data_IF_619744996320
#
_entry.id   IF_619744996320
#
_cell.length_a   1.000
_cell.length_b   1.000
_cell.length_c   1.000
_cell.angle_alpha   90.00
_cell.angle_beta   90.00
_cell.angle_gamma   90.00
#
_symmetry.space_group_name_H-M   'P 1'
#
loop_
_entity.id
_entity.type
_entity.pdbx_description
1 polymer ?
#
# COMPACT_ATOMS: atom_id res chain seq x y z
N UNK A 1 -5.49 -18.94 -76.19
CA UNK A 1 -5.80 -17.69 -75.38
C UNK A 1 -6.59 -17.64 -74.72
N UNK A 2 -7.61 -17.80 -74.91
CA UNK A 2 -8.60 -17.38 -74.33
C UNK A 2 -9.35 -18.39 -72.66
N UNK A 3 -8.63 -19.49 -72.78
CA UNK A 3 -8.33 -19.95 -71.14
C UNK A 3 -7.73 -19.16 -70.12
N UNK A 4 -6.81 -18.48 -70.73
CA UNK A 4 -5.48 -17.80 -69.91
C UNK A 4 -5.85 -16.31 -69.98
N UNK A 5 -7.15 -15.54 -70.26
CA UNK A 5 -7.41 -14.43 -69.85
C UNK A 5 -8.55 -14.66 -69.06
N UNK A 6 -9.70 -15.79 -68.85
CA UNK A 6 -10.22 -15.97 -67.94
C UNK A 6 -9.87 -16.13 -66.69
N UNK A 7 -8.80 -16.65 -66.52
CA UNK A 7 -8.19 -17.38 -65.17
C UNK A 7 -7.67 -16.11 -64.67
N UNK A 8 -7.08 -15.31 -65.10
CA UNK A 8 -6.69 -13.80 -64.94
C UNK A 8 -8.01 -12.85 -64.45
N UNK A 9 -8.65 -12.56 -64.66
CA UNK A 9 -10.13 -11.69 -64.72
C UNK A 9 -10.76 -12.72 -63.31
N UNK A 10 -10.78 -13.99 -62.77
CA UNK A 10 -11.20 -14.80 -61.90
C UNK A 10 -10.03 -14.35 -60.50
N UNK A 11 -8.68 -14.53 -60.77
CA UNK A 11 -7.83 -13.98 -59.95
C UNK A 11 -7.76 -12.92 -59.46
N UNK A 12 -7.79 -11.35 -60.27
CA UNK A 12 -8.30 -10.06 -60.30
C UNK A 12 -9.92 -10.24 -59.18
N UNK A 13 -10.98 -10.63 -59.80
CA UNK A 13 -11.68 -10.77 -59.10
C UNK A 13 -11.87 -11.30 -57.33
N UNK A 14 -11.28 -12.51 -57.41
CA UNK A 14 -10.88 -13.29 -55.93
C UNK A 14 -10.02 -11.92 -55.22
N UNK A 15 -8.81 -11.40 -55.80
CA UNK A 15 -8.14 -10.55 -55.22
C UNK A 15 -8.61 -9.18 -54.80
N UNK A 16 -9.90 -8.68 -55.44
CA UNK A 16 -10.94 -7.69 -55.25
C UNK A 16 -11.99 -8.23 -53.99
N UNK A 17 -12.36 -9.20 -54.14
CA UNK A 17 -13.25 -9.97 -53.15
C UNK A 17 -12.40 -10.27 -51.84
N UNK A 18 -10.96 -10.26 -51.99
CA UNK A 18 -9.81 -10.54 -50.51
C UNK A 18 -10.10 -9.43 -50.35
N UNK A 19 -9.97 -7.88 -50.61
CA UNK A 19 -9.69 -6.86 -50.02
C UNK A 19 -11.22 -6.10 -49.24
N UNK A 20 -12.23 -6.97 -50.05
CA UNK A 20 -13.53 -6.11 -49.83
C UNK A 20 -14.01 -7.01 -48.41
N UNK A 21 -13.34 -8.09 -47.87
CA UNK A 21 -14.04 -8.71 -46.80
C UNK A 21 -13.32 -8.30 -45.77
N UNK A 22 -12.69 -7.63 -45.62
CA UNK A 22 -11.43 -7.02 -44.46
C UNK A 22 -11.77 -5.53 -44.09
N UNK A 23 -12.80 -5.04 -44.46
CA UNK A 23 -12.82 -3.48 -44.22
C UNK A 23 -14.55 -3.45 -43.18
N UNK A 24 -14.90 -3.99 -42.59
CA UNK A 24 -15.82 -3.60 -41.88
C UNK A 24 -15.37 -2.46 -40.23
N UNK A 25 -14.69 -1.57 -40.99
CA UNK A 25 -13.98 -0.35 -39.93
C UNK A 25 -15.80 0.05 -39.48
N UNK A 26 -15.58 0.28 -38.26
CA UNK A 26 -16.78 1.00 -37.24
C UNK A 26 -17.03 1.90 -38.12
N UNK A 27 -18.29 2.47 -38.27
CA UNK A 27 -18.65 3.52 -38.76
C UNK A 27 -18.23 4.38 -38.17
N UNK A 28 -18.20 4.55 -36.89
CA UNK A 28 -18.37 5.93 -35.99
C UNK A 28 -17.03 6.26 -35.71
N UNK A 29 -16.41 7.54 -35.54
CA UNK A 29 -15.20 8.09 -34.65
C UNK A 29 -16.10 8.69 -33.40
N UNK A 30 -14.48 8.70 -32.52
CA UNK A 30 -14.61 9.04 -31.19
C UNK A 30 -15.08 10.12 -30.90
N UNK A 31 -14.90 11.45 -32.25
CA UNK A 31 -15.77 12.59 -32.46
C UNK A 31 -16.91 12.73 -32.16
N UNK A 32 -17.89 11.71 -32.76
CA UNK A 32 -18.96 11.39 -32.99
C UNK A 32 -19.61 11.42 -31.31
N UNK A 33 -18.90 10.04 -30.71
CA UNK A 33 -19.64 10.06 -29.17
C UNK A 33 -19.19 11.38 -28.04
N UNK A 34 -17.83 11.86 -28.53
CA UNK A 34 -17.20 12.81 -27.74
C UNK A 34 -17.84 14.28 -27.39
N UNK A 35 -18.80 14.64 -28.77
CA UNK A 35 -19.20 15.73 -29.14
C UNK A 35 -20.29 16.12 -27.97
N UNK A 36 -21.00 15.12 -27.89
CA UNK A 36 -21.62 14.92 -26.30
C UNK A 36 -21.06 14.62 -25.39
N UNK A 37 -20.54 13.50 -25.07
CA UNK A 37 -20.06 12.83 -23.86
C UNK A 37 -18.86 13.39 -23.49
N UNK A 38 -17.89 14.69 -24.37
CA UNK A 38 -17.10 15.41 -23.84
C UNK A 38 -17.23 16.88 -23.56
N UNK A 39 -18.45 16.78 -22.65
CA UNK A 39 -18.98 17.98 -22.04
C UNK A 39 -19.08 17.80 -20.73
N UNK A 40 -18.08 18.57 -19.86
CA UNK A 40 -18.92 18.50 -18.00
C UNK A 40 -20.01 18.03 -17.79
N UNK A 41 -20.67 18.76 -18.62
CA UNK A 41 -22.32 18.95 -17.83
C UNK A 41 -23.57 17.54 -18.29
N UNK A 42 -22.89 17.17 -18.85
CA UNK A 42 -23.58 15.30 -19.25
C UNK A 42 -23.52 14.51 -17.96
N UNK A 43 -24.87 14.34 -18.01
CA UNK A 43 -25.38 13.76 -16.50
C UNK A 43 -26.66 12.47 -16.92
N UNK A 44 -26.79 11.29 -16.68
CA UNK A 44 -28.24 10.76 -15.77
C UNK A 44 -28.26 10.81 -14.33
N UNK A 45 -29.66 10.26 -14.96
CA UNK A 45 -30.38 10.48 -13.18
C UNK A 45 -30.83 8.83 -13.18
N UNK A 46 -29.98 8.30 -12.22
CA UNK A 46 -30.46 6.71 -12.37
C UNK A 46 -31.88 6.40 -11.86
N UNK A 47 -32.10 5.16 -11.47
CA UNK A 47 -33.57 4.80 -11.36
C UNK A 47 -34.05 5.03 -9.56
N UNK A 48 -32.77 5.13 -8.33
CA UNK A 48 -33.14 5.74 -7.52
C UNK A 48 -32.74 7.31 -7.61
N UNK A 49 -32.71 7.59 -8.58
CA UNK A 49 -32.69 9.18 -8.34
C UNK A 49 -31.32 9.72 -8.16
N UNK A 50 -30.38 9.59 -8.54
CA UNK A 50 -28.94 9.93 -8.12
C UNK A 50 -28.46 10.24 -9.61
N UNK A 51 -27.44 11.42 -9.39
CA UNK A 51 -26.97 11.86 -10.68
C UNK A 51 -25.95 10.88 -10.92
N UNK A 52 -25.71 10.68 -12.11
CA UNK A 52 -24.41 10.22 -12.66
C UNK A 52 -23.79 10.75 -13.68
N UNK A 53 -22.21 10.96 -13.45
CA UNK A 53 -21.53 11.89 -15.30
C UNK A 53 -21.11 10.94 -15.96
N UNK A 54 -21.50 11.20 -17.09
CA UNK A 54 -21.35 10.40 -18.23
C UNK A 54 -20.15 11.56 -18.95
N UNK A 55 -19.76 12.50 -18.46
CA UNK A 55 -18.50 12.90 -18.81
C UNK A 55 -17.45 11.81 -19.26
N UNK A 56 -16.81 12.17 -20.60
CA UNK A 56 -15.14 11.60 -20.79
C UNK A 56 -14.61 12.57 -21.31
N UNK A 57 -13.37 12.81 -20.53
CA UNK A 57 -12.30 13.41 -21.10
C UNK A 57 -11.39 13.35 -21.73
N UNK A 58 -11.82 14.44 -23.20
CA UNK A 58 -11.13 14.16 -24.50
C UNK A 58 -9.64 13.71 -24.55
N UNK A 59 -8.55 14.60 -23.12
CA UNK A 59 -7.28 14.74 -23.17
C UNK A 59 -6.93 13.43 -22.65
N UNK A 60 -7.53 12.95 -21.45
CA UNK A 60 -7.58 11.41 -20.91
C UNK A 60 -7.64 10.42 -21.97
N UNK A 61 -8.84 10.45 -22.14
CA UNK A 61 -9.34 9.48 -23.76
C UNK A 61 -8.31 8.95 -24.85
N UNK A 62 -7.84 10.68 -24.77
CA UNK A 62 -6.13 10.85 -26.13
C UNK A 62 -5.15 9.56 -25.29
N UNK A 63 -4.75 9.79 -24.32
CA UNK A 63 -3.99 9.00 -23.49
C UNK A 63 -4.28 7.35 -23.18
N UNK A 64 -5.04 6.92 -23.43
CA UNK A 64 -6.00 5.39 -23.35
C UNK A 64 -5.34 4.57 -24.07
N UNK A 65 -5.05 3.28 -23.99
CA UNK A 65 -4.01 2.17 -23.93
C UNK A 65 -4.85 2.15 -25.35
N UNK A 66 -6.01 1.80 -24.76
CA UNK A 66 -7.48 1.22 -26.14
C UNK A 66 -7.20 2.63 -27.10
N UNK A 67 -7.49 3.67 -27.03
CA UNK A 67 -7.21 4.26 -27.81
C UNK A 67 -6.36 4.23 -29.20
N UNK A 68 -5.11 4.36 -28.22
CA UNK A 68 -3.53 4.25 -28.97
C UNK A 68 -3.61 3.37 -29.85
N UNK A 69 -3.88 2.20 -29.48
CA UNK A 69 -4.56 0.94 -29.78
C UNK A 69 -5.12 1.06 -31.27
N UNK A 70 -6.04 2.05 -31.59
CA UNK A 70 -6.90 2.30 -32.37
C UNK A 70 -8.44 2.01 -32.11
N UNK A 71 -8.49 1.72 -30.98
CA UNK A 71 -10.10 1.42 -30.77
C UNK A 71 -11.03 2.37 -30.29
N UNK A 72 -12.20 2.37 -30.84
CA UNK A 72 -13.17 3.45 -30.87
C UNK A 72 -13.94 2.97 -29.73
N UNK A 73 -14.46 4.21 -29.11
CA UNK A 73 -15.67 3.98 -28.56
C UNK A 73 -16.73 2.57 -28.27
N UNK A 74 -16.97 2.44 -29.59
CA UNK A 74 -18.13 1.19 -30.04
C UNK A 74 -17.34 0.18 -29.90
N UNK A 75 -16.22 0.31 -29.52
CA UNK A 75 -15.50 -1.18 -30.02
C UNK A 75 -15.64 -1.82 -28.25
N UNK A 76 -15.89 -0.81 -27.57
CA UNK A 76 -16.40 -1.19 -26.02
C UNK A 76 -17.83 -1.43 -25.58
N UNK A 77 -18.40 -0.34 -26.06
CA UNK A 77 -20.02 -0.13 -26.34
C UNK A 77 -20.53 -0.75 -27.17
N UNK A 78 -19.86 -1.84 -27.50
CA UNK A 78 -21.08 -2.98 -28.70
C UNK A 78 -22.23 -2.56 -28.87
N UNK A 79 -23.31 -1.93 -28.02
CA UNK A 79 -24.50 -2.15 -27.80
C UNK A 79 -25.10 -0.50 -28.34
N UNK A 80 -24.04 0.92 -28.58
CA UNK A 80 -24.39 1.94 -28.01
C UNK A 80 -23.74 2.40 -29.86
N UNK A 81 -24.59 3.39 -30.02
CA UNK A 81 -23.91 4.07 -31.67
C UNK A 81 -24.18 5.74 -31.74
N UNK A 82 -23.45 6.70 -31.76
CA UNK A 82 -23.77 8.36 -31.59
C UNK A 82 -24.93 8.81 -31.81
N UNK A 83 -26.50 7.78 -32.33
CA UNK A 83 -27.76 8.55 -33.16
C UNK A 83 -28.57 7.89 -31.86
N UNK A 84 -28.71 6.92 -31.82
CA UNK A 84 -29.60 6.03 -31.04
C UNK A 84 -29.37 5.00 -30.33
N UNK A 85 -29.08 5.74 -28.60
CA UNK A 85 -28.59 4.80 -27.76
C UNK A 85 -29.68 5.07 -26.54
N UNK A 86 -29.58 3.90 -25.35
CA UNK A 86 -30.83 4.11 -24.85
C UNK A 86 -30.18 4.57 -23.55
N UNK A 87 -30.95 6.01 -22.64
CA UNK A 87 -30.46 6.70 -21.76
C UNK A 87 -30.45 5.31 -20.42
N UNK A 88 -31.34 4.32 -20.61
CA UNK A 88 -31.62 3.60 -19.38
C UNK A 88 -31.65 1.88 -19.16
N UNK A 89 -30.57 1.94 -20.09
CA UNK A 89 -30.30 0.18 -20.43
C UNK A 89 -28.60 0.15 -20.85
N UNK A 90 -28.02 0.59 -19.90
CA UNK A 90 -26.54 0.51 -19.95
C UNK A 90 -26.37 -1.30 -19.78
N UNK A 91 -25.51 -1.43 -20.73
CA UNK A 91 -24.97 -2.58 -21.04
C UNK A 91 -23.16 -2.64 -20.53
N UNK A 92 -23.49 -3.16 -19.22
CA UNK A 92 -21.48 -2.92 -18.59
C UNK A 92 -20.56 -3.45 -20.25
N UNK A 93 -19.52 -2.35 -19.98
CA UNK A 93 -18.56 -3.00 -20.64
C UNK A 93 -17.86 -4.14 -20.41
N UNK A 94 -18.27 -5.75 -21.57
CA UNK A 94 -17.17 -6.48 -20.93
C UNK A 94 -16.35 -6.42 -21.64
N UNK A 95 -14.83 -6.26 -20.86
CA UNK A 95 -13.71 -6.58 -20.48
C UNK A 95 -13.18 -7.88 -21.08
N UNK A 96 -13.90 -8.94 -20.90
CA UNK A 96 -13.61 -10.52 -20.96
C UNK A 96 -13.70 -10.74 -22.25
N UNK A 97 -14.25 -10.36 -22.83
CA UNK A 97 -14.54 -10.61 -24.26
C UNK A 97 -12.96 -10.47 -24.86
N UNK A 98 -12.10 -9.33 -24.73
CA UNK A 98 -10.77 -9.38 -25.12
C UNK A 98 -9.69 -9.77 -24.88
N UNK A 99 -10.21 -9.75 -23.37
CA UNK A 99 -9.22 -10.22 -21.82
C UNK A 99 -9.63 -11.10 -21.34
N UNK A 100 -9.84 -12.75 -21.56
CA UNK A 100 -10.14 -13.75 -21.20
C UNK A 100 -9.83 -14.30 -20.32
N UNK A 101 -7.96 -14.48 -20.37
CA UNK A 101 -6.90 -15.00 -19.40
C UNK A 101 -7.14 -14.21 -18.16
N UNK A 102 -7.32 -12.90 -17.65
CA UNK A 102 -7.45 -11.82 -16.88
C UNK A 102 -8.78 -12.02 -16.38
N UNK A 103 -9.66 -11.94 -17.40
CA UNK A 103 -10.73 -12.33 -16.29
C UNK A 103 -11.47 -13.49 -15.39
N UNK A 104 -10.38 -14.94 -16.07
CA UNK A 104 -10.64 -15.95 -15.84
C UNK A 104 -9.67 -15.86 -13.99
N UNK A 105 -8.38 -15.44 -14.29
CA UNK A 105 -7.85 -15.29 -13.45
C UNK A 105 -8.37 -14.50 -12.26
N UNK A 106 -9.06 -13.30 -12.82
CA UNK A 106 -9.78 -12.81 -11.92
C UNK A 106 -10.93 -13.33 -10.90
N UNK A 107 -11.71 -13.93 -11.93
CA UNK A 107 -12.97 -14.86 -11.21
C UNK A 107 -12.18 -15.95 -9.86
N UNK A 108 -10.86 -15.90 -9.93
CA UNK A 108 -10.60 -17.22 -8.90
C UNK A 108 -10.20 -16.04 -7.57
N UNK A 109 -10.05 -14.93 -7.66
CA UNK A 109 -9.56 -14.24 -6.48
C UNK A 109 -10.62 -14.11 -5.91
N UNK A 110 -9.62 -13.54 -4.42
CA UNK A 110 -10.85 -13.27 -3.53
C UNK A 110 -11.97 -12.54 -3.23
N UNK A 111 -11.84 -11.25 -4.43
CA UNK A 111 -12.79 -10.54 -4.50
C UNK A 111 -14.32 -11.02 -4.97
N UNK A 112 -13.82 -11.95 -5.79
CA UNK A 112 -15.36 -12.76 -6.32
C UNK A 112 -15.95 -14.37 -6.14
N UNK A 113 -14.43 -15.12 -5.37
CA UNK A 113 -14.54 -16.57 -4.99
C UNK A 113 -15.50 -16.32 -3.56
N UNK A 114 -15.42 -15.52 -2.53
CA UNK A 114 -15.74 -15.56 -1.50
C UNK A 114 -16.68 -14.16 -0.79
N UNK A 115 -17.74 -13.95 -2.22
CA UNK A 115 -18.19 -12.50 -1.86
C UNK A 115 -19.39 -12.94 -1.81
N UNK A 116 -20.02 -13.60 -0.11
CA UNK A 116 -20.76 -13.37 0.16
C UNK A 116 -21.69 -11.89 -0.38
N UNK A 117 -22.45 -11.55 -0.68
CA UNK A 117 -22.94 -10.11 -0.92
C UNK A 117 -23.02 -9.42 0.42
N UNK A 118 -22.55 -8.94 0.92
CA UNK A 118 -22.74 -8.51 1.98
C UNK A 118 -23.90 -7.34 1.53
N UNK A 119 -24.86 -7.15 1.87
CA UNK A 119 -25.85 -6.08 1.43
C UNK A 119 -25.47 -4.82 1.00
N UNK A 120 -23.91 -4.00 1.46
CA UNK A 120 -24.15 -2.73 0.79
C UNK A 120 -22.99 -3.28 0.56
N UNK A 121 -21.78 -3.94 -0.49
CA UNK A 121 -20.65 -3.78 -0.68
C UNK A 121 -20.70 -4.33 -2.49
N UNK A 122 -20.49 -3.34 -2.90
CA UNK A 122 -20.37 -3.94 -4.53
C UNK A 122 -18.78 -4.66 -4.95
N UNK A 123 -18.88 -5.48 -5.98
CA UNK A 123 -18.22 -6.12 -6.05
C UNK A 123 -16.97 -5.08 -7.25
N UNK A 124 -15.41 -4.94 -6.74
CA UNK A 124 -14.68 -4.43 -7.29
C UNK A 124 -14.62 -4.97 -9.06
N UNK A 125 -15.10 -4.45 -10.37
CA UNK A 125 -15.03 -4.73 -11.75
C UNK A 125 -13.69 -4.04 -12.20
N UNK A 126 -12.95 -4.23 -13.22
CA UNK A 126 -11.43 -4.22 -13.92
C UNK A 126 -11.71 -2.60 -14.03
N UNK A 127 -12.29 -1.83 -13.84
CA UNK A 127 -12.82 -0.49 -13.87
C UNK A 127 -11.88 0.25 -12.94
N UNK A 128 -12.17 -0.56 -11.67
CA UNK A 128 -12.20 0.04 -10.20
C UNK A 128 -10.76 0.15 -10.23
N UNK A 129 -9.99 -0.85 -10.43
CA UNK A 129 -8.59 -0.84 -10.49
C UNK A 129 -7.80 -0.03 -11.76
N UNK A 130 -8.41 -0.08 -12.94
CA UNK A 130 -7.70 0.14 -14.09
C UNK A 130 -8.21 1.75 -14.51
N UNK A 131 -9.02 1.86 -13.95
CA UNK A 131 -10.21 3.27 -14.44
C UNK A 131 -10.62 2.95 -15.43
N UNK A 132 -11.66 4.02 -15.85
CA UNK A 132 -12.72 4.22 -17.11
C UNK A 132 -12.04 5.25 -18.04
N UNK A 133 -11.75 4.93 -19.43
CA UNK A 133 -11.42 6.27 -20.68
C UNK A 133 -10.27 6.43 -20.35
N UNK A 134 -9.47 6.06 -19.43
CA UNK A 134 -8.16 6.61 -19.21
C UNK A 134 -7.06 5.38 -18.42
N UNK A 135 -7.50 4.31 -19.23
CA UNK A 135 -6.98 2.73 -18.83
C UNK A 135 -5.41 3.16 -19.47
N UNK A 136 -4.32 3.07 -18.49
CA UNK A 136 -3.05 2.64 -18.60
C UNK A 136 -2.21 1.86 -18.36
N UNK A 137 -1.08 1.40 -18.63
CA UNK A 137 -0.09 0.20 -18.89
C UNK A 137 0.67 0.37 -17.31
N UNK A 138 0.71 -0.64 -16.63
CA UNK A 138 1.04 -0.75 -15.16
C UNK A 138 2.85 -0.37 -15.15
N UNK A 139 3.12 0.08 -16.36
CA UNK A 139 5.03 0.83 -16.25
C UNK A 139 4.23 2.12 -16.14
N UNK A 140 3.01 3.00 -16.59
CA UNK A 140 3.18 4.23 -16.56
C UNK A 140 3.30 4.65 -15.34
N UNK A 141 3.75 5.92 -14.84
CA UNK A 141 3.46 6.62 -13.76
C UNK A 141 2.39 7.07 -13.15
N UNK A 142 1.19 7.70 -14.27
CA UNK A 142 0.00 7.71 -14.13
C UNK A 142 -1.21 6.81 -13.97
N UNK A 143 -0.30 5.62 -14.13
CA UNK A 143 -1.54 4.44 -14.40
C UNK A 143 -1.81 3.76 -12.97
N UNK A 144 -3.59 4.16 -12.52
CA UNK A 144 -3.69 3.54 -10.88
C UNK A 144 -3.45 2.04 -10.39
N UNK A 145 -3.18 1.40 -11.38
CA UNK A 145 -2.40 -0.06 -10.89
C UNK A 145 -0.85 -0.14 -11.30
N UNK A 146 -0.37 1.31 -11.46
CA UNK A 146 1.07 1.59 -11.08
C UNK A 146 1.76 1.48 -9.49
N UNK A 147 2.55 0.53 -9.65
CA UNK A 147 3.25 0.37 -7.98
C UNK A 147 3.35 1.34 -7.15
N UNK A 148 3.57 2.69 -7.80
CA UNK A 148 3.26 3.69 -6.46
C UNK A 148 1.85 4.20 -6.28
N UNK A 149 0.79 3.75 -6.76
CA UNK A 149 -0.46 4.50 -7.05
C UNK A 149 -1.07 3.10 -6.41
N UNK A 150 -0.83 2.25 -6.63
CA UNK A 150 -1.59 1.22 -6.41
C UNK A 150 -2.48 0.73 -4.74
N UNK A 151 -1.66 1.19 -4.32
CA UNK A 151 -2.08 1.44 -2.42
C UNK A 151 -2.99 2.35 -2.51
N UNK A 152 -3.20 3.86 -3.04
CA UNK A 152 -4.40 4.14 -3.11
C UNK A 152 -5.59 4.13 -3.90
N UNK A 153 -5.69 2.89 -4.98
CA UNK A 153 -6.42 2.27 -5.61
C UNK A 153 -6.97 1.26 -4.98
N UNK A 154 -6.53 0.47 -4.06
CA UNK A 154 -6.92 -0.61 -3.06
C UNK A 154 -7.80 0.27 -1.90
N UNK A 155 -7.21 1.06 -1.39
CA UNK A 155 -7.46 2.31 -0.58
C UNK A 155 -9.00 2.65 -0.66
N UNK A 156 -9.37 3.12 -2.15
CA UNK A 156 -10.77 3.19 -2.58
C UNK A 156 -12.15 2.41 -1.81
N UNK A 157 -11.55 1.11 -1.37
CA UNK A 157 -12.57 0.11 -0.70
C UNK A 157 -12.10 -0.35 0.44
N UNK A 158 -10.73 -0.52 0.83
CA UNK A 158 -10.24 -0.65 1.93
C UNK A 158 -9.25 0.55 2.71
N UNK A 159 -10.20 1.88 2.94
CA UNK A 159 -9.56 3.10 3.65
C UNK A 159 -8.96 2.64 5.25
N UNK A 160 -9.52 1.33 5.77
CA UNK A 160 -9.34 0.93 7.38
C UNK A 160 -7.84 0.56 7.42
N UNK A 161 -7.05 -0.07 6.32
CA UNK A 161 -5.72 -0.33 6.22
C UNK A 161 -4.80 1.01 5.99
N UNK A 162 -5.55 1.84 5.04
CA UNK A 162 -4.94 3.08 4.99
C UNK A 162 -4.13 4.05 6.15
N UNK A 163 -3.00 3.93 6.32
CA UNK A 163 -2.22 4.72 7.10
C UNK A 163 -2.43 6.38 7.19
N UNK A 164 -3.45 7.01 7.28
CA UNK A 164 -3.97 8.51 6.92
C UNK A 164 -2.99 9.02 7.87
N UNK A 165 -2.46 10.73 7.61
CA UNK A 165 -1.95 11.65 8.17
C UNK A 165 -0.77 11.86 8.35
N UNK A 166 -0.36 12.29 9.87
CA UNK A 166 1.21 12.37 9.81
C UNK A 166 1.74 11.18 10.57
N UNK A 167 1.25 10.35 11.04
CA UNK A 167 1.54 8.75 10.58
C UNK A 167 2.02 8.13 9.53
N UNK A 168 1.61 8.50 8.19
CA UNK A 168 2.18 7.95 7.01
C UNK A 168 3.67 8.27 7.13
N UNK A 169 4.00 6.84 6.76
CA UNK A 169 5.62 6.52 6.56
C UNK A 169 6.05 6.18 8.34
N UNK A 170 5.43 6.76 8.94
CA UNK A 170 6.17 6.15 10.48
C UNK A 170 6.60 4.64 10.68
N UNK A 171 7.35 4.32 11.70
CA UNK A 171 7.16 2.66 12.31
C UNK A 171 5.89 2.45 12.99
N UNK A 172 5.44 3.50 13.46
CA UNK A 172 4.11 3.02 13.70
C UNK A 172 2.44 2.77 12.99
N UNK A 173 2.40 3.81 11.72
CA UNK A 173 1.93 3.53 10.43
C UNK A 173 1.82 2.48 9.85
N UNK A 174 3.50 2.27 9.88
CA UNK A 174 3.75 1.22 8.99
C UNK A 174 3.09 -0.28 9.95
N UNK A 175 3.33 -0.68 10.99
CA UNK A 175 2.70 -1.63 11.97
C UNK A 175 0.92 -1.26 12.11
N UNK A 176 0.64 -0.06 12.38
CA UNK A 176 -1.22 -0.08 12.33
C UNK A 176 -1.69 -0.51 10.90
N UNK A 177 -1.05 -0.71 9.75
CA UNK A 177 -1.72 -0.46 8.48
C UNK A 177 -1.62 -1.75 8.31
N UNK A 178 -1.05 -3.20 8.96
CA UNK A 178 -0.95 -4.54 8.58
C UNK A 178 -0.90 -4.89 10.31
N UNK A 179 -2.04 -6.29 10.10
CA UNK A 179 -2.19 -7.40 10.85
C UNK A 179 -0.25 -7.90 11.08
N UNK A 180 0.34 -7.62 11.98
CA UNK A 180 1.57 -8.72 12.66
C UNK A 180 1.90 -9.46 12.08
N UNK A 181 3.60 -9.17 11.39
CA UNK A 181 3.89 -10.43 11.03
C UNK A 181 5.55 -9.62 10.15
N UNK A 182 6.12 -9.49 11.66
CA UNK A 182 7.63 -9.35 11.28
C UNK A 182 7.82 -7.87 10.28
N UNK A 183 9.18 -7.48 11.70
CA UNK A 183 9.73 -5.81 11.05
C UNK A 183 10.65 -5.45 10.41
N UNK A 184 11.46 -6.34 10.14
CA UNK A 184 12.75 -6.99 9.50
C UNK A 184 12.84 -6.52 8.19
N UNK A 185 11.47 -6.13 7.29
CA UNK A 185 11.70 -5.83 5.97
C UNK A 185 11.85 -4.58 5.37
N UNK A 186 12.56 -4.18 4.12
CA UNK A 186 12.20 -2.68 3.56
C UNK A 186 10.79 -3.07 2.60
N UNK A 187 9.87 -3.04 3.50
CA UNK A 187 7.96 -2.65 3.41
C UNK A 187 7.85 -1.72 2.71
N UNK A 188 7.69 -1.64 1.17
CA UNK A 188 6.91 -1.00 0.32
C UNK A 188 5.47 -1.32 0.71
N UNK A 189 4.82 -0.55 1.66
CA UNK A 189 3.69 -0.08 2.15
C UNK A 189 2.58 0.19 0.79
N UNK A 190 3.01 0.28 -0.58
CA UNK A 190 2.26 0.84 -1.51
C UNK A 190 1.81 -0.48 -2.16
N UNK A 191 2.74 -1.74 -1.99
CA UNK A 191 2.37 -2.85 -2.88
C UNK A 191 1.32 -3.88 -2.57
N UNK A 192 0.06 -3.66 -2.26
CA UNK A 192 -0.56 -4.82 -1.37
C UNK A 192 -0.29 -6.16 -2.39
N UNK A 193 0.13 -5.94 -3.58
CA UNK A 193 -0.02 -7.23 -4.56
C UNK A 193 1.46 -8.03 -4.66
N UNK A 194 1.92 -7.48 -3.74
CA UNK A 194 3.41 -8.57 -3.35
C UNK A 194 2.86 -9.36 -2.76
N UNK A 195 2.33 -9.26 -1.60
CA UNK A 195 1.51 -10.50 -0.76
C UNK A 195 0.09 -11.03 -1.72
N UNK A 196 -0.61 -10.31 -1.78
CA UNK A 196 -2.03 -10.16 -1.93
C UNK A 196 -2.01 -10.85 -3.34
N UNK A 197 -0.85 -11.30 -4.67
CA UNK A 197 -1.30 -10.90 -5.75
C UNK A 197 -2.29 -11.72 -6.20
N UNK A 198 -2.42 -13.44 -5.59
CA UNK A 198 -3.19 -14.36 -5.88
C UNK A 198 -5.11 -14.43 -5.47
N UNK A 199 -4.97 -13.43 -4.56
CA UNK A 199 -6.11 -12.92 -3.85
C UNK A 199 -6.62 -11.62 -4.63
N UNK A 200 -6.20 -10.49 -5.36
CA UNK A 200 -6.25 -9.37 -5.33
C UNK A 200 -6.37 -8.68 -6.95
N UNK A 201 -5.46 -9.68 -8.02
CA UNK A 201 -5.06 -9.27 -8.82
C UNK A 201 -4.83 -10.55 -9.97
N UNK A 202 -4.69 -10.24 -11.14
CA UNK A 202 -4.42 -10.81 -12.10
C UNK A 202 -3.22 -10.48 -13.31
N UNK A 203 -2.80 -11.41 -13.98
CA UNK A 203 -1.76 -11.52 -14.82
C UNK A 203 -0.31 -12.48 -14.84
N UNK A 204 0.29 -11.73 -15.13
CA UNK A 204 1.99 -12.56 -15.15
C UNK A 204 2.46 -12.38 -13.48
N UNK A 205 2.60 -13.49 -12.62
CA UNK A 205 2.84 -13.77 -11.40
C UNK A 205 4.23 -12.72 -11.58
N UNK A 206 4.49 -11.73 -10.56
CA UNK A 206 5.55 -11.24 -9.64
C UNK A 206 5.26 -12.30 -8.24
N UNK A 207 5.50 -13.90 -8.90
CA UNK A 207 6.22 -14.73 -7.50
C UNK A 207 7.42 -14.26 -7.84
N UNK A 208 7.91 -12.81 -6.84
CA UNK A 208 9.31 -12.90 -6.10
C UNK A 208 9.63 -14.26 -5.66
N UNK A 209 10.23 -15.48 -6.99
CA UNK A 209 10.58 -16.77 -6.43
C UNK A 209 11.91 -16.33 -5.42
N UNK A 210 12.48 -15.34 -5.06
CA UNK A 210 13.62 -14.44 -4.47
C UNK A 210 13.00 -13.65 -3.64
N UNK A 211 12.20 -13.34 -2.84
CA UNK A 211 11.95 -12.95 -1.66
C UNK A 211 12.94 -12.75 -0.62
N UNK A 212 13.42 -13.88 -0.50
CA UNK A 212 14.65 -14.11 0.30
C UNK A 212 16.20 -13.54 -0.32
N UNK A 213 16.47 -13.43 -2.02
CA UNK A 213 17.76 -12.67 -2.32
C UNK A 213 17.74 -11.09 -2.42
N UNK A 214 16.69 -10.19 -2.18
CA UNK A 214 16.29 -9.13 -2.47
C UNK A 214 16.87 -8.32 -1.01
N UNK A 215 16.97 -8.98 0.05
CA UNK A 215 17.28 -8.61 1.32
C UNK A 215 18.66 -9.07 1.83
N UNK A 216 18.85 -10.38 0.98
CA UNK A 216 20.49 -10.55 1.50
C UNK A 216 21.59 -9.89 -0.07
N UNK A 217 20.96 -8.87 -0.88
CA UNK A 217 21.68 -8.21 -1.73
C UNK A 217 22.87 -7.50 -1.07
N UNK A 218 23.83 -7.48 -0.93
CA UNK A 218 25.56 -6.99 -0.26
C UNK A 218 25.16 -5.30 -0.22
N UNK A 219 24.06 -4.81 0.20
CA UNK A 219 24.16 -3.12 0.68
C UNK A 219 23.31 -2.96 1.99
N UNK A 220 23.43 -3.54 2.70
CA UNK A 220 22.69 -2.77 3.52
C UNK A 220 23.73 -2.68 5.08
N UNK A 221 24.63 -2.15 4.93
CA UNK A 221 25.52 -1.45 5.67
C UNK A 221 24.57 -0.73 6.57
N UNK A 222 24.22 -1.14 7.24
CA UNK A 222 23.19 -0.50 8.73
C UNK A 222 23.47 -0.65 9.81
N UNK A 223 23.02 0.04 10.83
CA UNK A 223 23.44 0.52 12.34
C UNK A 223 22.22 -0.69 13.21
N UNK A 224 22.75 -1.25 13.95
CA UNK A 224 22.17 -2.91 14.65
C UNK A 224 21.27 -2.21 15.51
N UNK A 225 21.06 -0.95 15.99
CA UNK A 225 19.97 -0.19 16.93
C UNK A 225 19.21 0.39 16.38
N UNK A 226 18.89 1.03 15.42
CA UNK A 226 18.16 1.55 14.60
C UNK A 226 17.87 1.03 13.02
N UNK A 227 16.91 0.69 12.98
CA UNK A 227 16.72 -0.17 11.38
C UNK A 227 16.26 1.40 10.78
N UNK A 228 16.20 1.55 9.44
CA UNK A 228 16.38 2.57 8.75
C UNK A 228 14.71 3.43 8.72
N UNK A 229 15.03 4.29 9.84
CA UNK A 229 13.87 5.39 9.76
C UNK A 229 14.12 6.39 8.63
N UNK A 230 13.50 5.94 7.56
CA UNK A 230 13.61 7.07 6.36
C UNK A 230 12.05 7.92 6.73
N UNK A 231 12.19 8.84 7.00
CA UNK A 231 11.26 10.40 6.89
C UNK A 231 11.61 10.99 5.31
N UNK A 232 11.25 10.41 4.15
CA UNK A 232 11.74 10.35 2.81
C UNK A 232 11.47 11.74 2.25
N UNK A 233 11.34 12.78 2.80
CA UNK A 233 11.49 14.22 2.95
C UNK A 233 12.65 14.75 3.28
N UNK A 234 13.53 15.70 2.17
CA UNK A 234 14.78 16.14 2.46
C UNK A 234 14.35 17.64 3.65
N UNK A 235 12.99 18.00 3.74
CA UNK A 235 12.78 18.84 4.58
C UNK A 235 12.88 18.38 5.78
N UNK A 236 12.52 17.04 6.44
CA UNK A 236 12.48 16.26 7.39
C UNK A 236 13.81 15.54 7.59
N UNK A 237 14.90 15.55 7.35
CA UNK A 237 15.83 15.16 7.73
C UNK A 237 16.68 15.47 8.82
N UNK A 238 16.37 16.41 8.99
CA UNK A 238 17.23 17.09 10.26
C UNK A 238 16.33 16.18 11.41
N UNK A 239 15.30 16.19 10.97
CA UNK A 239 14.50 15.35 12.59
C UNK A 239 14.78 14.19 12.67
N UNK A 240 15.52 13.47 11.46
CA UNK A 240 15.81 12.30 12.04
C UNK A 240 17.41 12.49 13.04
N UNK A 241 17.93 13.33 12.76
CA UNK A 241 19.35 13.66 13.49
C UNK A 241 18.91 13.91 14.83
N UNK A 242 17.85 14.76 15.10
CA UNK A 242 17.31 15.35 16.75
C UNK A 242 16.60 14.03 17.23
N UNK A 243 16.26 13.15 16.82
CA UNK A 243 15.19 12.28 17.34
C UNK A 243 16.50 11.14 17.62
N UNK A 244 17.16 10.74 17.03
CA UNK A 244 18.69 9.93 17.40
C UNK A 244 19.16 10.94 18.28
N UNK A 245 19.34 11.94 18.80
CA UNK A 245 20.24 12.92 19.80
C UNK A 245 19.33 12.57 21.22
N UNK A 246 18.23 12.88 20.54
CA UNK A 246 17.35 12.84 21.91
C UNK A 246 17.19 11.04 22.62
N UNK A 247 17.19 10.24 21.58
CA UNK A 247 16.90 8.85 22.24
C UNK A 247 18.30 8.53 22.62
N UNK A 248 19.55 8.92 22.38
CA UNK A 248 20.74 8.46 23.16
C UNK A 248 20.44 9.58 24.37
N UNK A 249 20.32 10.50 24.37
CA UNK A 249 20.31 11.68 25.62
C UNK A 249 19.37 11.32 26.84
N UNK A 250 18.17 10.60 26.49
CA UNK A 250 17.27 9.86 27.59
C UNK A 250 17.99 8.50 28.03
N UNK A 251 18.97 7.64 27.03
CA UNK A 251 19.46 6.68 27.67
C UNK A 251 20.82 6.61 28.29
N UNK A 252 20.87 8.06 28.18
CA UNK A 252 22.48 8.04 28.79
C UNK A 252 21.67 8.67 30.48
N UNK A 253 20.44 9.75 30.32
CA UNK A 253 19.82 10.16 31.49
C UNK A 253 18.96 9.00 31.99
N UNK A 254 18.97 7.97 31.81
CA UNK A 254 18.73 6.42 32.75
C UNK A 254 19.87 5.71 33.38
N UNK A 255 20.67 5.65 32.46
CA UNK A 255 21.60 5.25 32.82
C UNK A 255 22.96 5.86 33.98
N UNK A 256 22.79 7.13 33.85
CA UNK A 256 23.09 7.95 34.98
C UNK A 256 21.87 8.33 36.38
N UNK A 257 20.97 8.12 36.05
CA UNK A 257 19.85 8.44 37.24
C UNK A 257 19.76 6.83 37.94
N UNK A 258 20.06 5.48 37.05
CA UNK A 258 20.23 4.53 38.02
C UNK A 258 21.50 4.28 38.70
N UNK A 259 22.63 4.85 37.97
CA UNK A 259 23.48 5.10 38.55
C UNK A 259 24.04 5.65 40.00
N UNK A 260 23.12 6.97 40.09
CA UNK A 260 23.47 7.67 41.24
C UNK A 260 22.78 7.52 41.75
N UNK A 261 21.03 6.78 42.14
CA UNK A 261 20.16 5.84 42.71
C UNK A 261 20.89 5.03 43.26
N UNK A 262 21.71 3.94 42.60
CA UNK A 262 22.38 2.89 43.45
C UNK A 262 23.71 3.67 44.16
N UNK A 263 24.56 4.35 43.64
CA UNK A 263 25.46 5.37 44.61
C UNK A 263 25.02 5.57 45.90
N UNK A 264 23.92 6.78 45.89
CA UNK A 264 22.82 7.05 47.04
C UNK A 264 22.72 5.73 47.90
N UNK A 265 21.76 4.90 47.81
CA UNK A 265 21.74 3.57 48.23
C UNK A 265 23.08 2.85 49.27
N UNK A 266 23.95 3.18 48.52
CA UNK A 266 24.89 1.73 49.24
C UNK A 266 25.92 3.30 49.95
N UNK A 267 26.07 4.66 49.30
CA UNK A 267 26.31 5.62 50.95
C UNK A 267 25.61 5.36 51.78
N UNK A 268 24.30 5.30 51.95
CA UNK A 268 23.21 5.40 52.64
C UNK A 268 22.96 4.28 53.66
N UNK A 269 23.46 3.17 52.84
CA UNK A 269 23.67 1.85 53.92
C UNK A 269 24.51 1.69 54.33
N UNK A 270 25.87 2.07 53.63
CA UNK A 270 27.32 1.98 54.60
C UNK A 270 27.31 3.42 56.13
N UNK A 271 26.80 4.43 55.46
CA UNK A 271 26.72 5.57 57.03
C UNK A 271 25.79 4.93 57.74
N UNK A 272 24.38 3.78 57.39
CA UNK A 272 23.60 3.34 58.79
C UNK A 272 24.34 2.27 59.71
N UNK A 273 25.15 1.34 59.02
CA UNK A 273 25.76 0.21 59.72
C UNK A 273 26.97 0.64 59.90
N UNK A 274 28.13 1.71 59.49
CA UNK A 274 28.87 2.32 60.63
C UNK A 274 28.37 2.94 61.75
N UNK A 275 27.47 3.36 61.92
CA UNK A 275 26.58 4.79 63.00
C UNK A 275 25.99 3.32 63.78
N UNK A 276 25.36 1.66 63.57
CA UNK A 276 25.45 0.83 64.41
C UNK A 276 26.45 0.20 65.11
N UNK A 277 27.54 0.22 64.48
CA UNK A 277 29.06 -0.59 64.76
C UNK A 277 29.41 0.81 66.09
N UNK A 278 29.12 2.00 66.16
CA UNK A 278 29.66 2.91 67.07
C UNK A 278 28.88 2.99 68.13
N UNK A 279 27.79 2.74 67.80
CA UNK A 279 26.95 2.12 69.00
C UNK A 279 27.38 1.19 69.98
N UNK A 280 27.11 -0.01 69.42
CA UNK A 280 27.20 -1.24 70.04
C UNK A 280 28.95 -1.23 70.66
N UNK A 281 29.79 -0.73 70.01
CA UNK A 281 31.51 -0.40 70.77
C UNK A 281 30.90 0.52 72.16
N UNK A 282 30.10 1.66 71.94
CA UNK A 282 29.53 2.62 73.14
C UNK A 282 28.87 1.58 74.09
N UNK A 283 28.26 0.93 73.68
CA UNK A 283 27.46 0.40 74.83
C UNK A 283 28.55 -1.05 75.52
N UNK A 284 29.28 -1.37 74.17
CA UNK A 284 30.33 -2.52 74.73
C UNK A 284 30.98 -2.25 76.43
N UNK A 285 31.74 -0.98 75.67
CA UNK A 285 32.84 0.05 76.42
C UNK A 285 31.99 0.50 77.36
N UNK A 286 30.29 1.25 77.94
CA UNK A 286 29.53 1.36 79.05
C UNK A 286 29.55 -0.30 80.28
N UNK A 287 29.11 -0.96 79.34
CA UNK A 287 28.79 -2.17 80.24
C UNK A 287 30.09 -2.56 80.81
N UNK A 288 31.40 -2.54 79.90
CA UNK A 288 32.72 -3.12 80.76
C UNK A 288 32.49 -2.32 81.88
N UNK A 289 32.53 -0.92 81.97
CA UNK A 289 32.67 -0.15 82.66
C UNK A 289 31.85 -0.18 83.66
N UNK A 290 30.52 -0.50 83.88
CA UNK A 290 29.93 -0.38 84.88
C UNK A 290 29.56 -1.88 85.44
N UNK A 291 30.35 -3.00 84.77
CA UNK A 291 31.20 -4.50 85.05
C UNK A 291 32.37 -4.31 86.54
N UNK A 292 33.11 -3.87 85.74
CA UNK A 292 33.94 -3.01 86.48
C UNK A 292 33.80 -2.52 88.12
N UNK A 293 32.75 -1.31 88.12
CA UNK A 293 32.72 -1.05 88.86
C UNK A 293 32.32 -1.81 89.86
N UNK A 294 30.66 -2.66 89.92
CA UNK A 294 30.42 -2.98 90.46
C UNK A 294 31.25 -4.60 91.15
N UNK A 295 32.19 -4.70 90.13
CA UNK A 295 33.17 -6.43 90.91
C UNK A 295 34.10 -4.87 92.24
N UNK A 296 34.22 -4.25 92.30
CA UNK A 296 35.26 -3.34 93.32
C UNK A 296 34.14 -3.61 94.12
N UNK A 297 33.05 -2.84 94.30
CA UNK A 297 32.11 -2.86 95.28
C UNK A 297 32.20 -4.57 96.11
N UNK A 298 32.10 -5.13 95.66
CA UNK A 298 31.68 -6.86 96.33
C UNK A 298 32.97 -7.14 96.42
N UNK A 299 34.07 -6.92 96.35
CA UNK A 299 35.33 -6.84 97.00
C UNK A 299 35.88 -6.43 98.30
N UNK A 300 34.67 -5.46 98.91
CA UNK A 300 34.89 -4.69 99.66
C UNK A 300 34.00 -4.62 100.79
N UNK A 301 33.54 -5.83 101.25
CA UNK A 301 32.42 -6.41 101.90
C UNK A 301 32.63 -7.98 102.17
#
# INVERSE_FOLDING_TARGET
MILKKSIFFIFLFLLLFYNYSFSQNSIYTDHDCLFCHGKPDIFQITKDGKTRSLFVDPEKWSQDIHHKGKMTCVDCHTYSNPYVHFREGFIDVDCARCHPQEAEEYQKNIHLTFAAPSANKELPLCYHCHTKHHVLLQKNPLSSIHEKNIGETCGLCHPEVMVKGILKGSSLGKISGHRKGDLAEKFDMKVCTSCHYNDSAHGTKRVFKDFCSRCHGYRSKVSLLMGPTHIDSIRSAWLNYVGKGLVIFFLIGAFVSIGYKSRKGIINGFKAWHDRMRTEEKEVAEKEQADQVQGIEESNQ
#
